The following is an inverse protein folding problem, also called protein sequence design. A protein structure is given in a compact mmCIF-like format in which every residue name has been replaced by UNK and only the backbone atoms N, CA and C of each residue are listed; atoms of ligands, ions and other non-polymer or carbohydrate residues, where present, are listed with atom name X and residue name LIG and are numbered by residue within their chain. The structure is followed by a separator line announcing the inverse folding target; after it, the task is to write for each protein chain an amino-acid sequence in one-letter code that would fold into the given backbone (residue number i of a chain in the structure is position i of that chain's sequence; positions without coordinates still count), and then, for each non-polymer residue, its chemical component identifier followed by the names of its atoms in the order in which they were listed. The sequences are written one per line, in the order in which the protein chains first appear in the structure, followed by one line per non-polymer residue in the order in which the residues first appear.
data_IF_321995255526
#
_entry.id   IF_321995255526
#
_cell.length_a   1.000
_cell.length_b   1.000
_cell.length_c   1.000
_cell.angle_alpha   90.00
_cell.angle_beta   90.00
_cell.angle_gamma   90.00
#
_symmetry.space_group_name_H-M   'P 1'
#
loop_
_entity.id
_entity.type
_entity.pdbx_description
1 polymer ?
#
# COMPACT_ATOMS: atom_id res chain seq x y z
N UNK A 1 -16.27 -22.34 3.04
CA UNK A 1 -15.63 -21.61 3.49
C UNK A 1 -14.33 -20.96 4.07
N UNK A 2 -13.33 -20.47 3.81
CA UNK A 2 -11.97 -20.53 4.27
C UNK A 2 -12.00 -19.54 4.97
N UNK A 3 -12.39 -19.80 6.57
CA UNK A 3 -11.61 -18.18 7.26
C UNK A 3 -10.00 -17.06 6.96
N UNK A 4 -9.71 -17.51 6.31
CA UNK A 4 -8.44 -16.86 6.05
C UNK A 4 -9.11 -15.81 4.88
N UNK A 5 -10.09 -15.90 4.10
CA UNK A 5 -10.49 -15.49 3.63
C UNK A 5 -11.67 -14.45 3.36
N UNK A 6 -12.41 -14.95 4.59
CA UNK A 6 -13.10 -14.19 5.28
C UNK A 6 -12.34 -12.97 6.23
N UNK A 7 -11.45 -13.26 6.92
CA UNK A 7 -10.50 -12.21 7.70
C UNK A 7 -10.03 -11.39 6.88
N UNK A 8 -9.50 -11.67 5.51
CA UNK A 8 -8.80 -11.19 4.43
C UNK A 8 -10.01 -10.09 3.54
N UNK A 9 -11.17 -10.52 3.66
CA UNK A 9 -12.50 -9.81 3.52
C UNK A 9 -12.78 -8.30 4.08
N UNK A 10 -12.75 -8.82 5.95
CA UNK A 10 -13.12 -7.97 6.23
C UNK A 10 -11.98 -7.12 7.06
N UNK A 11 -10.62 -7.59 6.81
CA UNK A 11 -9.62 -6.56 6.72
C UNK A 11 -9.38 -5.63 5.15
N UNK A 12 -9.62 -5.89 4.67
CA UNK A 12 -10.22 -5.11 3.05
C UNK A 12 -10.76 -3.98 3.69
N UNK A 13 -11.99 -4.08 4.15
CA UNK A 13 -13.42 -3.49 4.70
C UNK A 13 -12.43 -2.61 5.90
N UNK A 14 -11.95 -2.76 6.78
CA UNK A 14 -11.60 -2.14 7.88
C UNK A 14 -10.02 -1.02 7.47
N UNK A 15 -9.29 -1.91 6.21
CA UNK A 15 -8.04 -1.07 6.15
C UNK A 15 -8.30 0.37 4.93
N UNK A 16 -9.25 -0.02 3.96
CA UNK A 16 -9.13 0.90 3.00
C UNK A 16 -10.03 2.18 3.40
N UNK A 17 -9.74 3.33 3.11
CA UNK A 17 -10.42 4.35 3.25
C UNK A 17 -11.48 4.77 2.42
N UNK A 18 -12.76 5.36 3.27
CA UNK A 18 -14.10 5.23 2.43
C UNK A 18 -14.93 3.85 2.27
N UNK A 19 -14.83 3.21 3.42
CA UNK A 19 -14.89 1.62 2.81
C UNK A 19 -16.75 1.51 2.44
N UNK A 20 -17.44 2.54 2.63
CA UNK A 20 -18.83 2.61 1.92
C UNK A 20 -18.66 2.96 0.37
N UNK A 21 -17.53 2.84 -0.12
CA UNK A 21 -16.62 3.04 -1.77
C UNK A 21 -16.28 1.54 -2.27
N UNK A 22 -16.57 0.79 -0.89
CA UNK A 22 -16.42 -0.33 -1.82
C UNK A 22 -17.64 -0.99 -2.31
N UNK A 23 -17.13 -1.99 -3.46
CA UNK A 23 -18.89 -2.62 -3.98
C UNK A 23 -18.42 -4.08 -4.82
N UNK A 24 -19.35 -4.93 -4.99
CA UNK A 24 -18.59 -6.57 -5.32
C UNK A 24 -17.80 -6.65 -4.50
N UNK A 25 -17.56 -6.65 -3.41
CA UNK A 25 -16.74 -7.65 -2.53
C UNK A 25 -17.37 -8.80 -2.55
N UNK A 26 -16.61 -9.48 -2.90
CA UNK A 26 -16.39 -11.49 -3.67
C UNK A 26 -14.98 -12.21 -2.85
N UNK A 27 -15.10 -13.31 -2.64
CA UNK A 27 -14.98 -14.33 -2.13
C UNK A 27 -14.70 -15.37 -3.11
N UNK A 28 -13.74 -15.58 -3.30
CA UNK A 28 -13.47 -17.03 -4.78
C UNK A 28 -12.69 -17.53 -3.93
N UNK A 29 -13.30 -18.91 -3.70
CA UNK A 29 -12.53 -19.99 -3.09
C UNK A 29 -11.52 -20.68 -3.33
N UNK A 30 -12.22 -21.03 -4.65
CA UNK A 30 -11.39 -22.01 -5.59
C UNK A 30 -9.57 -20.90 -6.27
N UNK A 31 -10.08 -20.11 -6.35
CA UNK A 31 -8.87 -18.96 -6.88
C UNK A 31 -8.20 -18.61 -5.56
N UNK A 32 -8.46 -18.96 -4.39
CA UNK A 32 -7.94 -18.08 -3.10
C UNK A 32 -7.90 -17.01 -2.91
N UNK A 33 -8.95 -15.79 -3.60
CA UNK A 33 -8.72 -14.60 -3.78
C UNK A 33 -9.89 -13.76 -3.32
N UNK A 34 -9.74 -12.56 -2.74
CA UNK A 34 -11.03 -11.60 -2.39
C UNK A 34 -11.01 -10.74 -3.70
N UNK A 35 -11.72 -10.56 -4.84
CA UNK A 35 -12.26 -9.31 -5.84
C UNK A 35 -13.33 -8.17 -4.69
N UNK A 36 -13.02 -7.07 -5.38
CA UNK A 36 -13.24 -5.79 -4.91
C UNK A 36 -13.57 -4.83 -5.97
N UNK A 37 -14.51 -3.71 -5.85
CA UNK A 37 -14.79 -2.70 -6.67
C UNK A 37 -14.27 -1.60 -6.13
N UNK A 38 -13.56 -0.70 -6.50
CA UNK A 38 -13.39 0.55 -5.24
C UNK A 38 -12.93 1.99 -5.91
N UNK A 39 -13.73 3.04 -6.47
CA UNK A 39 -13.60 4.05 -6.93
C UNK A 39 -13.67 4.01 -8.60
N UNK A 40 -14.91 2.50 -8.79
CA UNK A 40 -14.29 2.30 -10.30
C UNK A 40 -13.32 1.65 -11.34
N UNK A 41 -12.68 0.94 -10.14
CA UNK A 41 -11.57 0.15 -10.03
C UNK A 41 -11.74 -1.57 -9.82
N UNK A 42 -11.43 -2.37 -10.74
CA UNK A 42 -11.41 -3.66 -9.58
C UNK A 42 -10.14 -3.60 -9.42
N UNK A 43 -10.70 -4.47 -8.17
CA UNK A 43 -9.00 -5.42 -7.70
C UNK A 43 -9.54 -6.52 -7.36
N UNK A 44 -7.81 -7.36 -7.06
CA UNK A 44 -7.92 -8.48 -6.85
C UNK A 44 -6.94 -8.77 -6.00
N UNK A 45 -7.28 -9.28 -4.41
CA UNK A 45 -6.16 -9.60 -3.09
C UNK A 45 -6.38 -10.74 -3.27
N UNK A 46 -4.87 -11.34 -3.15
CA UNK A 46 -4.32 -12.93 -2.45
C UNK A 46 -4.16 -13.16 -1.13
N UNK A 47 -4.57 -14.24 -0.82
CA UNK A 47 -3.66 -14.16 0.76
C UNK A 47 -2.61 -14.07 1.21
N UNK A 48 -1.84 -13.85 0.31
CA UNK A 48 -0.60 -13.32 0.44
C UNK A 48 -0.18 -11.65 0.85
N UNK A 49 -1.30 -11.10 0.38
CA UNK A 49 -1.58 -9.49 0.49
C UNK A 49 -0.92 -8.88 -0.86
N UNK A 50 -1.12 -9.81 -2.45
CA UNK A 50 -0.62 -9.14 -2.77
C UNK A 50 -1.98 -8.79 -3.88
N UNK A 51 -1.57 -7.35 -4.53
CA UNK A 51 -3.01 -7.05 -4.85
C UNK A 51 -2.65 -6.30 -6.47
N UNK A 52 -3.83 -6.93 -7.23
CA UNK A 52 -3.57 -6.40 -8.63
C UNK A 52 -4.95 -6.05 -9.14
N UNK A 53 -4.94 -4.67 -9.89
CA UNK A 53 -6.08 -3.98 -10.59
C UNK A 53 -6.05 -4.69 -12.02
N UNK A 54 -7.23 -5.05 -12.36
CA UNK A 54 -8.25 -5.68 -13.63
C UNK A 54 -8.38 -4.27 -14.41
N UNK A 55 -7.80 -4.43 -15.50
CA UNK A 55 -8.66 -3.07 -16.54
C UNK A 55 -9.11 -4.13 -17.79
N UNK A 56 -10.13 -4.09 -18.36
CA UNK A 56 -10.74 -4.99 -18.77
C UNK A 56 -10.35 -6.24 -18.67
N UNK A 57 -9.59 -7.30 -19.48
CA UNK A 57 -8.96 -8.28 -19.32
C UNK A 57 -7.81 -8.97 -18.90
N UNK A 58 -7.05 -7.54 -18.92
CA UNK A 58 -5.84 -7.82 -18.31
C UNK A 58 -5.13 -7.21 -17.04
N UNK A 59 -4.73 -8.00 -16.01
CA UNK A 59 -4.16 -7.62 -14.71
C UNK A 59 -2.77 -7.03 -14.68
N UNK A 60 -2.88 -5.71 -14.17
CA UNK A 60 -1.85 -4.55 -13.83
C UNK A 60 -1.51 -4.76 -12.43
N UNK A 61 -0.36 -4.53 -12.11
CA UNK A 61 0.57 -3.90 -11.11
C UNK A 61 0.49 -2.51 -11.06
N UNK A 62 -0.40 -1.71 -10.93
CA UNK A 62 -0.47 -0.18 -11.02
C UNK A 62 0.17 0.50 -9.53
N UNK A 63 -0.04 1.43 -9.51
CA UNK A 63 0.89 3.07 -8.06
C UNK A 63 -0.65 2.46 -7.70
N UNK A 64 -1.94 2.52 -7.65
CA UNK A 64 -2.82 2.25 -6.79
C UNK A 64 -2.83 0.67 -6.06
N UNK A 65 -2.24 -0.15 -6.86
CA UNK A 65 -2.65 -1.43 -6.19
C UNK A 65 -1.33 -1.54 -5.07
N UNK A 66 -0.30 -0.58 -5.46
CA UNK A 66 0.82 -0.97 -4.82
C UNK A 66 0.95 -0.03 -3.13
N UNK A 67 -0.23 1.11 -3.63
CA UNK A 67 -1.01 1.87 -2.14
C UNK A 67 -1.70 1.20 -1.26
N UNK A 68 -2.62 0.27 -2.03
CA UNK A 68 -3.53 -0.69 -1.08
C UNK A 68 -2.76 -1.93 -1.01
N UNK A 69 -1.75 -2.69 -1.31
CA UNK A 69 -0.81 -2.95 -1.15
C UNK A 69 -0.04 -2.85 0.44
N UNK A 70 0.01 -1.49 0.42
CA UNK A 70 0.95 -0.86 1.45
C UNK A 70 -0.08 -0.83 2.77
N UNK A 71 -1.40 -0.29 2.11
CA UNK A 71 -2.31 -0.24 3.23
C UNK A 71 -2.41 -1.69 4.12
N UNK A 72 -2.31 -2.72 3.44
CA UNK A 72 -2.87 -4.27 3.93
C UNK A 72 -1.22 -4.91 4.82
N UNK A 73 -0.23 -4.04 4.58
CA UNK A 73 0.81 -4.85 4.72
C UNK A 73 1.65 -4.27 5.80
N UNK A 74 0.87 -3.32 6.41
CA UNK A 74 1.41 -2.67 7.44
C UNK A 74 1.19 -2.79 8.53
N UNK A 75 2.22 -3.56 9.36
CA UNK A 75 1.99 -3.77 10.96
C UNK A 75 3.34 -2.75 11.37
N UNK A 76 3.45 -1.73 11.90
CA UNK A 76 4.12 -1.00 12.61
C UNK A 76 5.46 0.52 11.84
N UNK A 77 5.43 0.81 12.50
CA UNK A 77 7.34 1.92 12.89
C UNK A 77 7.08 3.70 11.80
N UNK A 78 6.08 3.42 11.04
CA UNK A 78 6.11 4.11 9.77
C UNK A 78 4.85 5.38 9.80
N UNK A 79 3.77 4.88 11.03
CA UNK A 79 2.44 5.26 10.38
C UNK A 79 2.64 6.78 10.77
N UNK A 80 2.93 7.89 11.30
CA UNK A 80 3.03 9.06 11.23
C UNK A 80 3.55 9.79 10.01
N UNK A 81 4.39 9.08 9.37
CA UNK A 81 4.57 10.08 7.99
C UNK A 81 4.05 9.41 7.13
N UNK A 82 3.43 7.69 6.80
CA UNK A 82 2.11 8.08 6.05
C UNK A 82 0.97 8.83 6.29
N UNK A 83 0.79 8.95 7.45
CA UNK A 83 -0.50 9.80 7.93
C UNK A 83 -0.32 11.18 7.36
N UNK A 84 0.69 12.42 7.68
CA UNK A 84 0.95 12.93 6.75
C UNK A 84 1.45 13.15 5.24
N UNK A 85 1.55 11.79 4.75
CA UNK A 85 1.31 11.56 3.22
C UNK A 85 0.32 11.62 3.11
N UNK A 86 -0.69 10.89 4.06
CA UNK A 86 -2.17 10.96 3.11
C UNK A 86 -3.16 12.29 3.11
N UNK A 87 -2.33 13.04 4.39
CA UNK A 87 -3.00 14.38 4.38
C UNK A 87 -2.56 15.50 3.39
N UNK A 88 -1.23 15.19 3.25
CA UNK A 88 -0.54 15.85 2.01
C UNK A 88 -1.58 15.40 0.70
N UNK A 89 -2.09 14.32 0.46
CA UNK A 89 -2.50 13.59 -0.68
C UNK A 89 -4.14 14.40 -1.04
N UNK A 90 -5.11 14.22 0.20
CA UNK A 90 -6.05 14.76 0.51
C UNK A 90 -6.04 16.55 0.13
N UNK A 91 -4.79 16.97 0.38
CA UNK A 91 -4.93 18.41 -0.07
C UNK A 91 -4.56 18.95 -1.32
N UNK A 92 -3.92 18.00 -2.10
CA UNK A 92 -3.47 17.84 -3.48
C UNK A 92 -4.67 17.76 -4.12
N UNK A 93 -5.83 16.62 -3.61
CA UNK A 93 -7.13 16.32 -3.97
C UNK A 93 -8.10 17.88 -4.63
N UNK A 94 -7.97 18.25 -2.86
CA UNK A 94 -8.90 19.75 -3.06
C UNK A 94 -8.35 20.78 -3.88
N UNK A 95 -6.98 20.73 -4.12
CA UNK A 95 -5.95 22.04 -4.89
C UNK A 95 -6.74 21.75 -6.55
N UNK A 96 -6.69 20.14 -6.71
CA UNK A 96 -6.83 19.93 -8.17
C UNK A 96 -8.35 20.13 -8.96
N UNK A 97 -9.16 19.91 -7.64
CA UNK A 97 -10.52 20.27 -7.39
C UNK A 97 -10.87 21.77 -7.78
N UNK A 98 -10.39 22.54 -7.09
CA UNK A 98 -9.93 24.23 -7.11
C UNK A 98 -9.53 24.25 -8.44
N UNK A 99 -8.94 23.59 -9.29
CA UNK A 99 -8.47 24.14 -10.52
C UNK A 99 -6.52 24.53 -10.14
N UNK A 100 -6.26 24.30 -9.26
CA UNK A 100 -5.19 24.51 -8.83
C UNK A 100 -4.00 23.61 -9.09
N UNK A 101 -3.54 23.11 -10.33
CA UNK A 101 -2.85 22.78 -10.81
C UNK A 101 -1.58 22.35 -10.78
N UNK A 102 -1.24 23.43 -11.11
CA UNK A 102 0.71 23.68 -10.45
C UNK A 102 0.63 23.71 -8.80
N UNK A 103 0.04 23.82 -7.94
CA UNK A 103 0.38 24.10 -6.48
C UNK A 103 0.16 22.61 -6.34
N UNK A 104 -1.15 21.37 -6.68
CA UNK A 104 -0.98 20.04 -6.47
C UNK A 104 -0.15 19.14 -7.30
N UNK A 105 0.45 19.83 -8.64
CA UNK A 105 1.67 19.05 -8.85
C UNK A 105 2.94 19.16 -7.54
N UNK A 106 2.71 20.04 -7.40
CA UNK A 106 4.41 20.49 -6.38
C UNK A 106 3.83 19.85 -4.99
N UNK A 107 2.80 19.61 -4.37
CA UNK A 107 2.55 19.00 -3.30
C UNK A 107 2.73 17.67 -3.49
N UNK A 108 2.88 17.00 -4.88
CA UNK A 108 3.04 15.33 -5.51
C UNK A 108 4.39 15.25 -5.16
N UNK A 109 5.12 16.20 -5.73
CA UNK A 109 6.43 16.01 -5.65
C UNK A 109 7.05 15.99 -4.26
N UNK A 110 6.52 16.88 -3.58
CA UNK A 110 7.03 16.48 -2.48
C UNK A 110 6.45 15.45 -1.24
N UNK A 111 5.07 14.87 -1.95
CA UNK A 111 4.98 13.41 -0.99
C UNK A 111 6.04 12.72 -1.67
N UNK A 112 6.50 12.59 -3.38
CA UNK A 112 7.37 11.69 -3.88
C UNK A 112 8.86 11.30 -3.08
N UNK A 113 9.10 13.05 -2.66
CA UNK A 113 10.27 13.04 -2.16
C UNK A 113 10.33 12.58 -0.77
N UNK A 114 9.50 12.76 -0.10
CA UNK A 114 9.02 12.30 1.30
C UNK A 114 9.23 11.04 1.62
N UNK A 115 8.21 9.93 0.36
CA UNK A 115 8.41 8.71 0.23
C UNK A 115 9.55 7.86 0.20
N UNK A 116 10.12 8.77 -0.80
CA UNK A 116 11.94 8.17 -1.57
C UNK A 116 12.91 8.34 -0.37
N UNK A 117 12.91 9.16 0.87
CA UNK A 117 13.63 8.84 1.73
C UNK A 117 13.01 8.12 2.94
N UNK A 118 12.09 7.67 2.61
CA UNK A 118 11.77 6.22 3.70
C UNK A 118 12.28 5.46 3.37
N UNK A 119 11.88 5.22 1.49
CA UNK A 119 11.97 4.04 1.33
C UNK A 119 13.93 3.73 1.69
N UNK A 120 14.55 4.91 1.10
CA UNK A 120 16.12 5.07 1.43
C UNK A 120 16.37 4.53 2.59
N UNK A 121 15.84 5.37 3.81
CA UNK A 121 16.40 4.77 5.16
C UNK A 121 15.81 3.28 5.29
N UNK A 122 14.86 2.64 5.19
CA UNK A 122 14.42 1.65 5.42
C UNK A 122 15.68 0.49 4.70
N UNK A 123 15.70 0.61 3.69
CA UNK A 123 17.12 0.42 2.83
C UNK A 123 18.45 0.69 3.56
N UNK A 124 18.97 1.19 4.21
CA UNK A 124 19.95 1.10 4.76
C UNK A 124 20.63 0.72 6.31
N UNK A 125 19.30 0.31 6.98
CA UNK A 125 18.77 -0.39 8.07
C UNK A 125 19.37 -1.93 7.36
N UNK A 126 19.34 -2.12 6.56
CA UNK A 126 19.68 -3.69 5.57
C UNK A 126 20.94 -3.98 5.74
N UNK A 127 21.93 -3.04 5.80
CA UNK A 127 23.71 -3.44 5.77
C UNK A 127 23.74 -5.19 7.11
N UNK A 128 23.97 -6.04 6.66
CA UNK A 128 24.51 -7.03 7.26
C UNK A 128 25.73 -6.70 8.38
N UNK A 129 25.28 -6.25 9.85
CA UNK A 129 26.69 -6.68 10.67
C UNK A 129 27.84 -8.34 10.54
N UNK A 130 28.01 -8.15 9.43
CA UNK A 130 28.87 -8.99 9.90
C UNK A 130 30.40 -8.58 8.79
N UNK A 131 31.82 -8.32 9.61
CA UNK A 131 32.31 -8.75 10.69
C UNK A 131 33.08 -8.05 11.44
N UNK A 132 33.16 -8.27 12.77
CA UNK A 132 34.06 -7.86 14.09
C UNK A 132 34.07 -9.12 15.24
N UNK A 133 34.80 -9.92 14.62
CA UNK A 133 34.33 -11.05 15.91
C UNK A 133 35.45 -12.41 15.52
N UNK A 134 36.53 -12.37 14.97
CA UNK A 134 37.37 -13.60 15.04
C UNK A 134 38.56 -12.98 15.33
N UNK A 135 39.41 -12.22 16.33
CA UNK A 135 41.04 -12.33 16.58
C UNK A 135 40.53 -12.62 18.17
N UNK A 136 41.42 -13.50 18.30
CA UNK A 136 42.10 -14.29 19.73
C UNK A 136 41.38 -14.88 20.31
N UNK A 137 41.53 -16.73 20.74
CA UNK A 137 42.31 -17.71 21.50
C UNK A 137 42.27 -19.23 20.67
N UNK A 138 43.12 -19.71 20.94
CA UNK A 138 44.13 -19.78 21.57
C UNK A 138 44.54 -21.20 22.24
N UNK A 139 45.59 -22.04 21.33
CA UNK A 139 46.22 -23.49 22.12
C UNK A 139 47.29 -23.50 21.07
#
# INVERSE_FOLDING_TARGET
MDPKLEELAQYIRATLPQAKAISHLNINEQARIVTFTWHARQFIVKTSYEVLELKGTTLFITGASMLIQAAFTKKDKNEKVLTAVGETLEQVMDMTNKHQTEKALSLLDMVKQTLQKLINANARSIKPKQAQGVAMRGA
#
